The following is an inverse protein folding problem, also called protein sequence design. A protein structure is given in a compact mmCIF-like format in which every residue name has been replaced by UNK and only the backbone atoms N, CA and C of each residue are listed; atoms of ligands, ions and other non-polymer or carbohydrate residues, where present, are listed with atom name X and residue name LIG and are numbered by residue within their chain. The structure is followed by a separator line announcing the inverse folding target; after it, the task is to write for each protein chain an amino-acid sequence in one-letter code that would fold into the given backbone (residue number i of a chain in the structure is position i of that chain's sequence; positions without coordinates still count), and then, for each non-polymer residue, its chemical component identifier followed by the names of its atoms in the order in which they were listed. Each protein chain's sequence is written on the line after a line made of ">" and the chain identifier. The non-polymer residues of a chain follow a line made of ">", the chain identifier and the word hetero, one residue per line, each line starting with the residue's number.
data_IF_689276252025
#
_entry.id   IF_689276252025
#
_cell.length_a   1.000
_cell.length_b   1.000
_cell.length_c   1.000
_cell.angle_alpha   90.00
_cell.angle_beta   90.00
_cell.angle_gamma   90.00
#
_symmetry.space_group_name_H-M   'P 1'
#
loop_
_entity.id
_entity.type
_entity.pdbx_description
1 polymer ?
#
# COMPACT_ATOMS: atom_id res chain seq x y z
N UNK A 1 -34.55 52.18 -2.69
CA UNK A 1 -33.73 51.10 -3.23
C UNK A 1 -34.33 50.14 -3.19
N UNK A 2 -34.50 49.38 -4.37
CA UNK A 2 -35.61 48.31 -4.69
C UNK A 2 -34.99 46.95 -4.17
N UNK A 3 -35.58 46.16 -2.63
CA UNK A 3 -35.28 45.29 -2.14
C UNK A 3 -36.16 43.77 -2.64
N UNK A 4 -37.15 44.38 -3.98
CA UNK A 4 -38.58 43.23 -4.59
C UNK A 4 -37.85 42.11 -5.79
N UNK A 5 -36.98 42.26 -5.69
CA UNK A 5 -36.37 41.67 -7.26
C UNK A 5 -35.83 40.33 -6.83
N UNK A 6 -35.08 39.40 -6.27
CA UNK A 6 -33.80 38.94 -5.67
C UNK A 6 -35.09 37.53 -5.14
N UNK A 7 -36.03 37.85 -5.00
CA UNK A 7 -37.29 36.46 -3.73
C UNK A 7 -37.58 35.84 -5.64
N UNK A 8 -37.61 36.58 -6.27
CA UNK A 8 -38.33 36.00 -7.84
C UNK A 8 -37.59 34.73 -8.90
N UNK A 9 -36.56 34.75 -8.45
CA UNK A 9 -35.39 33.37 -8.88
C UNK A 9 -35.02 32.36 -8.51
N UNK A 10 -35.35 32.11 -7.17
CA UNK A 10 -35.19 31.23 -6.01
C UNK A 10 -36.35 29.85 -6.34
N UNK A 11 -37.44 30.46 -6.93
CA UNK A 11 -38.70 29.66 -6.25
C UNK A 11 -38.84 28.81 -7.58
N UNK A 12 -37.89 28.85 -8.15
CA UNK A 12 -37.68 27.69 -9.79
C UNK A 12 -36.82 27.02 -10.40
N UNK A 13 -35.68 26.79 -8.87
CA UNK A 13 -33.99 26.04 -9.39
C UNK A 13 -34.27 25.45 -8.30
N UNK A 14 -35.35 24.57 -7.60
CA UNK A 14 -35.85 23.22 -6.87
C UNK A 14 -35.71 22.15 -8.03
N UNK A 15 -36.35 22.26 -8.91
CA UNK A 15 -36.74 21.13 -9.55
C UNK A 15 -35.59 20.84 -10.57
N UNK A 16 -35.03 21.75 -11.10
CA UNK A 16 -33.98 21.69 -12.16
C UNK A 16 -32.32 21.42 -11.22
N UNK A 17 -32.35 21.08 -9.98
CA UNK A 17 -30.87 20.64 -9.29
C UNK A 17 -31.64 19.11 -8.82
N UNK A 18 -32.71 18.61 -8.79
CA UNK A 18 -33.43 17.28 -8.90
C UNK A 18 -33.50 16.23 -9.58
N UNK A 19 -33.50 17.03 -10.47
CA UNK A 19 -33.45 16.37 -12.25
C UNK A 19 -32.15 16.19 -12.99
N UNK A 20 -31.07 16.83 -12.24
CA UNK A 20 -29.41 16.82 -12.67
C UNK A 20 -29.09 15.51 -11.49
N UNK A 21 -29.35 15.44 -10.79
CA UNK A 21 -29.20 14.15 -9.83
C UNK A 21 -29.59 12.67 -10.25
N UNK A 22 -30.71 13.01 -11.07
CA UNK A 22 -31.69 11.79 -11.71
C UNK A 22 -31.00 11.37 -13.09
N UNK A 23 -30.12 12.31 -13.31
CA UNK A 23 -29.05 11.92 -15.01
C UNK A 23 -27.92 11.88 -14.92
N UNK A 24 -27.35 11.79 -13.34
CA UNK A 24 -26.02 11.24 -13.26
C UNK A 24 -26.14 9.58 -13.12
N UNK A 25 -25.39 9.17 -14.65
CA UNK A 25 -25.35 7.59 -14.61
C UNK A 25 -24.98 7.37 -13.53
N UNK A 26 -25.34 6.94 -12.60
CA UNK A 26 -25.04 5.93 -11.62
C UNK A 26 -24.25 4.85 -12.26
N UNK A 27 -22.70 5.19 -11.18
CA UNK A 27 -21.64 4.06 -12.21
C UNK A 27 -22.14 2.93 -11.62
N UNK A 28 -22.89 2.15 -12.58
CA UNK A 28 -22.86 0.69 -12.43
C UNK A 28 -21.48 0.32 -12.14
N UNK A 29 -21.14 -0.27 -11.61
CA UNK A 29 -19.66 -1.06 -11.39
C UNK A 29 -19.58 -1.96 -12.95
N UNK A 30 -19.08 -1.31 -13.67
CA UNK A 30 -18.80 -1.78 -14.95
C UNK A 30 -18.54 -3.15 -14.52
N UNK A 31 -19.21 -4.53 -15.72
CA UNK A 31 -18.46 -5.44 -15.35
C UNK A 31 -17.20 -5.35 -16.17
N UNK A 32 -16.77 -5.57 -14.93
CA UNK A 32 -14.98 -5.94 -15.26
C UNK A 32 -14.79 -6.91 -15.73
N UNK A 33 -15.41 -7.25 -17.32
CA UNK A 33 -14.60 -8.88 -18.00
C UNK A 33 -13.54 -9.00 -17.35
N UNK A 34 -13.28 -10.33 -16.62
CA UNK A 34 -11.93 -10.83 -16.03
C UNK A 34 -11.15 -11.05 -17.63
N UNK A 35 -10.28 -9.97 -17.47
CA UNK A 35 -8.96 -9.72 -17.62
C UNK A 35 -8.36 -9.40 -16.44
N UNK A 36 -7.98 -10.75 -15.23
CA UNK A 36 -7.10 -10.36 -14.59
C UNK A 36 -5.98 -9.81 -14.98
N UNK A 37 -5.98 -8.54 -15.07
CA UNK A 37 -4.71 -7.88 -15.38
C UNK A 37 -3.56 -8.00 -13.73
N UNK A 38 -2.97 -8.64 -14.05
CA UNK A 38 -1.80 -9.10 -13.18
C UNK A 38 -1.15 -8.40 -12.16
N UNK A 39 -2.49 -8.28 -10.89
CA UNK A 39 -2.69 -7.08 -10.16
C UNK A 39 -1.04 -6.99 -9.64
N UNK A 40 -0.07 -6.23 -9.76
CA UNK A 40 0.98 -5.56 -8.89
C UNK A 40 0.67 -6.07 -7.47
N UNK A 41 1.66 -6.96 -7.23
CA UNK A 41 1.65 -7.12 -5.65
C UNK A 41 2.49 -6.07 -5.19
N UNK A 42 1.98 -5.22 -3.93
CA UNK A 42 3.16 -4.50 -3.53
C UNK A 42 4.25 -5.35 -2.41
N UNK A 43 5.18 -5.48 -2.66
CA UNK A 43 6.05 -6.01 -1.78
C UNK A 43 7.51 -5.21 -0.81
N UNK A 44 7.67 -5.37 0.57
CA UNK A 44 8.02 -4.87 1.28
C UNK A 44 9.03 -5.79 1.67
N UNK A 45 10.78 -5.47 1.53
CA UNK A 45 11.75 -6.56 1.78
C UNK A 45 12.44 -5.94 2.85
N UNK A 46 12.22 -6.77 4.07
CA UNK A 46 13.28 -5.93 5.23
C UNK A 46 14.63 -7.27 5.42
N UNK A 47 15.13 -6.04 4.91
CA UNK A 47 16.72 -6.88 5.11
C UNK A 47 17.95 -5.97 5.55
N UNK A 48 19.17 -6.52 6.52
CA UNK A 48 20.10 -5.17 6.32
C UNK A 48 20.76 -5.03 4.94
N UNK A 49 20.95 -3.85 4.07
CA UNK A 49 21.46 -3.44 3.04
C UNK A 49 22.83 -3.32 3.20
N UNK A 50 23.74 -3.47 4.28
CA UNK A 50 25.10 -3.58 4.27
C UNK A 50 25.53 -4.93 4.87
N UNK A 51 24.84 -6.20 4.68
CA UNK A 51 25.14 -7.24 4.03
C UNK A 51 25.24 -7.86 2.79
N UNK A 52 24.91 -7.05 2.32
CA UNK A 52 24.69 -7.48 0.44
C UNK A 52 26.09 -7.28 -0.07
N UNK A 53 26.73 -8.52 -1.35
CA UNK A 53 27.71 -7.80 -1.88
C UNK A 53 27.20 -7.02 -2.91
N UNK A 54 28.29 -6.16 -3.32
CA UNK A 54 27.82 -4.66 -4.12
C UNK A 54 26.57 -5.39 -5.70
N UNK A 55 25.81 -4.73 -5.51
CA UNK A 55 24.58 -4.92 -7.06
C UNK A 55 23.90 -6.35 -6.74
N UNK A 56 23.76 -7.01 -5.62
CA UNK A 56 23.26 -7.99 -5.59
C UNK A 56 22.01 -7.79 -4.96
N UNK A 57 21.87 -6.88 -3.80
CA UNK A 57 20.43 -6.57 -3.72
C UNK A 57 19.49 -5.50 -4.85
N UNK A 58 20.67 -4.83 -5.15
CA UNK A 58 19.72 -3.80 -6.77
C UNK A 58 19.17 -5.51 -7.93
N UNK A 59 20.03 -6.18 -7.94
CA UNK A 59 19.60 -7.27 -8.98
C UNK A 59 18.36 -8.32 -8.70
N UNK A 60 18.70 -8.45 -6.95
CA UNK A 60 17.19 -8.87 -6.23
C UNK A 60 15.51 -8.10 -6.38
N UNK A 61 16.19 -6.80 -6.23
CA UNK A 61 15.46 -5.93 -6.96
C UNK A 61 14.42 -6.15 -8.21
N UNK A 62 15.23 -6.36 -8.92
CA UNK A 62 15.16 -6.20 -10.29
C UNK A 62 14.59 -6.95 -10.72
N UNK A 63 14.74 -7.97 -10.26
CA UNK A 63 14.09 -9.80 -10.28
C UNK A 63 13.06 -9.49 -9.91
N UNK A 64 12.35 -9.04 -8.99
CA UNK A 64 11.35 -8.87 -8.25
C UNK A 64 10.23 -7.66 -8.58
N UNK A 65 10.94 -6.80 -9.62
CA UNK A 65 9.91 -5.67 -10.33
C UNK A 65 9.55 -6.69 -11.39
N UNK A 66 10.97 -7.42 -12.25
CA UNK A 66 10.56 -8.38 -13.41
C UNK A 66 9.44 -8.96 -13.19
N UNK A 67 8.78 -9.91 -11.97
CA UNK A 67 7.79 -10.64 -11.49
C UNK A 67 6.25 -9.76 -10.87
N UNK A 68 6.31 -8.48 -11.48
CA UNK A 68 5.21 -7.19 -11.09
C UNK A 68 5.46 -7.14 -9.98
N UNK A 69 6.45 -6.87 -8.96
CA UNK A 69 6.22 -6.74 -7.53
C UNK A 69 6.77 -5.28 -7.49
N UNK A 70 5.79 -4.22 -6.84
CA UNK A 70 6.81 -3.42 -6.25
C UNK A 70 7.45 -2.96 -4.80
N UNK A 71 8.72 -2.96 -4.91
CA UNK A 71 9.52 -3.86 -3.55
C UNK A 71 10.11 -2.53 -3.04
N UNK A 72 10.07 -2.46 -1.81
CA UNK A 72 10.15 -1.33 -0.84
C UNK A 72 11.49 -2.19 -0.30
N UNK A 73 12.70 -1.85 -0.25
CA UNK A 73 13.78 -2.09 0.69
C UNK A 73 13.79 -1.62 2.47
N UNK A 74 13.83 -1.85 2.86
CA UNK A 74 14.12 -1.41 4.29
C UNK A 74 14.87 -2.08 5.49
N UNK A 75 16.24 -1.53 6.01
CA UNK A 75 17.30 -2.48 6.89
C UNK A 75 18.38 -1.14 6.31
N UNK A 76 18.38 -0.12 6.85
CA UNK A 76 19.89 0.61 6.86
C UNK A 76 21.09 0.02 7.74
N UNK A 77 22.14 0.34 6.82
CA UNK A 77 23.54 -0.72 7.75
C UNK A 77 23.39 -0.25 9.33
N UNK A 78 23.32 -0.67 10.12
CA UNK A 78 23.27 -0.87 11.76
C UNK A 78 22.23 -0.48 12.51
N UNK A 79 20.93 -0.49 11.80
CA UNK A 79 19.67 -0.45 12.12
C UNK A 79 18.97 -1.37 12.94
N UNK A 80 18.67 -1.10 14.23
CA UNK A 80 18.16 -2.00 14.97
C UNK A 80 17.03 -1.90 15.00
N UNK A 81 16.26 -2.83 15.43
CA UNK A 81 14.85 -3.71 15.79
C UNK A 81 14.01 -2.97 16.46
N UNK A 82 14.07 -1.60 17.29
CA UNK A 82 13.46 -0.98 17.58
C UNK A 82 13.31 0.61 16.79
N UNK A 83 14.41 0.93 16.16
CA UNK A 83 13.91 1.91 14.59
C UNK A 83 13.47 1.17 13.87
N UNK A 84 13.70 -0.30 13.20
CA UNK A 84 12.80 -0.47 12.25
C UNK A 84 11.13 -0.73 12.64
N UNK A 85 10.90 -1.01 14.23
CA UNK A 85 9.44 -0.91 14.15
C UNK A 85 8.88 0.08 14.36
N UNK A 86 9.75 1.21 14.66
CA UNK A 86 9.17 2.74 14.40
C UNK A 86 8.65 3.04 13.43
N UNK A 87 9.18 2.93 12.10
CA UNK A 87 8.72 3.10 10.70
C UNK A 87 8.15 1.63 10.20
N UNK A 88 7.84 0.96 10.68
CA UNK A 88 6.82 -0.28 10.27
C UNK A 88 5.28 0.68 9.76
N UNK A 89 5.25 1.25 10.85
CA UNK A 89 3.60 2.00 10.10
C UNK A 89 3.59 2.56 8.78
N UNK A 90 4.87 3.33 8.69
CA UNK A 90 5.56 3.75 7.10
C UNK A 90 5.70 2.47 6.12
N UNK A 91 6.42 1.80 6.58
CA UNK A 91 6.12 0.82 5.20
C UNK A 91 4.88 -0.05 5.45
N UNK A 92 4.22 -0.29 6.09
CA UNK A 92 2.85 -0.86 5.67
C UNK A 92 1.27 0.31 5.55
N UNK A 93 1.81 1.18 4.65
CA UNK A 93 0.72 1.77 3.72
C UNK A 93 0.27 1.16 3.09
N UNK A 94 -1.14 1.20 2.95
CA UNK A 94 -2.77 0.65 2.67
C UNK A 94 -1.77 0.23 0.88
N UNK A 95 -1.88 -1.11 1.00
CA UNK A 95 -1.66 -1.65 -0.62
C UNK A 95 -0.89 -2.28 -0.99
N UNK A 96 0.23 -2.53 0.14
CA UNK A 96 1.12 -3.59 0.46
C UNK A 96 0.50 -5.26 1.04
N UNK A 97 1.03 -5.67 0.22
CA UNK A 97 0.24 -7.21 -0.21
C UNK A 97 1.55 -8.49 0.68
N UNK A 98 2.70 -8.31 0.64
CA UNK A 98 3.93 -8.84 1.12
C UNK A 98 4.61 -8.53 2.00
N UNK A 99 5.34 -8.94 2.82
CA UNK A 99 6.29 -9.03 3.54
C UNK A 99 7.40 -9.32 3.47
N UNK A 100 8.35 -9.44 2.67
CA UNK A 100 9.26 -10.43 3.19
C UNK A 100 10.16 -10.32 4.33
N UNK A 101 10.94 -10.84 5.12
CA UNK A 101 11.77 -10.39 6.13
C UNK A 101 13.33 -11.76 5.68
N UNK A 102 14.44 -11.05 5.87
CA UNK A 102 15.24 -11.74 6.21
C UNK A 102 15.68 -12.19 7.18
N UNK A 103 15.96 -13.64 7.50
CA UNK A 103 15.86 -13.88 9.08
C UNK A 103 17.08 -13.63 9.53
N UNK A 104 18.38 -13.03 9.28
CA UNK A 104 19.65 -12.51 9.71
C UNK A 104 19.23 -10.84 10.02
N UNK A 105 18.42 -10.52 9.73
CA UNK A 105 17.85 -9.26 9.98
C UNK A 105 17.19 -8.83 11.57
N UNK A 106 16.48 -9.74 11.71
CA UNK A 106 15.50 -10.01 12.69
C UNK A 106 15.48 -11.33 13.88
N UNK A 107 15.78 -10.71 14.63
CA UNK A 107 15.53 -12.23 16.02
C UNK A 107 14.82 -12.92 15.94
N UNK A 108 14.38 -14.71 15.99
CA UNK A 108 13.29 -14.69 16.09
C UNK A 108 12.04 -14.22 16.59
N UNK A 109 12.31 -13.68 18.17
CA UNK A 109 11.43 -12.89 19.18
C UNK A 109 10.89 -11.26 18.35
N UNK A 110 12.00 -10.67 17.42
CA UNK A 110 11.35 -9.72 16.80
C UNK A 110 10.41 -9.86 15.72
N UNK A 111 10.72 -11.51 14.66
CA UNK A 111 9.78 -11.63 14.06
C UNK A 111 8.72 -12.21 14.62
N UNK A 112 8.28 -12.83 15.87
CA UNK A 112 7.41 -12.96 16.35
C UNK A 112 6.66 -12.01 16.64
N UNK A 113 7.02 -10.77 17.26
CA UNK A 113 6.44 -9.38 17.73
C UNK A 113 5.88 -8.77 16.09
N UNK A 114 6.52 -8.80 15.17
CA UNK A 114 6.67 -8.32 13.89
C UNK A 114 4.92 -9.19 13.38
N UNK A 115 5.37 -10.49 13.22
CA UNK A 115 3.86 -11.11 13.37
C UNK A 115 2.54 -11.14 13.86
N UNK A 116 2.73 -10.63 15.84
CA UNK A 116 1.85 -10.33 16.51
C UNK A 116 1.03 -9.08 15.81
N UNK A 117 2.17 -7.90 15.71
CA UNK A 117 1.82 -6.35 15.13
C UNK A 117 0.99 -6.58 13.83
N UNK A 118 0.99 -7.54 13.24
CA UNK A 118 0.63 -7.34 11.63
C UNK A 118 -0.53 -7.94 11.71
N UNK A 119 -0.58 -9.44 12.54
CA UNK A 119 -2.03 -10.05 12.80
C UNK A 119 -3.01 -9.30 13.84
N UNK A 120 -2.47 -7.63 14.38
CA UNK A 120 -3.90 -7.24 15.09
C UNK A 120 -4.21 -5.66 13.97
N UNK A 121 -3.54 -5.56 12.81
CA UNK A 121 -3.89 -5.19 12.01
C UNK A 121 -4.74 -5.32 10.95
N UNK A 122 -4.52 -6.80 10.57
CA UNK A 122 -5.23 -7.56 9.31
C UNK A 122 -4.03 -7.20 7.69
N UNK A 123 -2.62 -7.01 8.12
CA UNK A 123 -2.10 -6.23 7.06
C UNK A 123 -1.60 -7.16 6.55
N UNK A 124 -0.45 -7.06 5.79
CA UNK A 124 0.10 -8.19 5.01
C UNK A 124 0.77 -9.21 5.47
N UNK A 125 0.73 -10.51 4.36
CA UNK A 125 0.95 -11.70 4.32
C UNK A 125 2.73 -11.45 4.73
N UNK A 126 3.29 -12.30 5.99
CA UNK A 126 4.64 -12.30 6.17
C UNK A 126 5.02 -13.92 5.74
N UNK A 127 6.24 -13.09 4.72
CA UNK A 127 6.79 -14.80 4.54
C UNK A 127 8.40 -14.65 5.13
N UNK A 128 8.63 -15.21 5.95
CA UNK A 128 10.16 -15.13 6.40
C UNK A 128 11.00 -16.11 4.97
N UNK A 129 12.03 -15.69 4.99
CA UNK A 129 12.16 -16.46 4.15
C UNK A 129 14.01 -16.11 3.47
N UNK A 130 14.96 -16.93 3.61
CA UNK A 130 15.99 -16.87 3.35
C UNK A 130 16.52 -16.13 2.13
N UNK A 131 17.40 -14.91 1.97
CA UNK A 131 17.36 -14.07 0.62
C UNK A 131 18.67 -14.90 0.30
N UNK A 132 19.00 -15.38 -0.96
CA UNK A 132 19.91 -16.12 -1.64
C UNK A 132 20.99 -14.64 -1.81
N UNK A 133 21.70 -14.79 -0.94
CA UNK A 133 22.50 -13.21 -0.33
C UNK A 133 23.64 -13.45 -1.40
#
# INVERSE_FOLDING_TARGET
>A
MNKRRFDRLLRWSGWTLLVLLLLAPACTPKENNTQSEERSEHLVLLTDAARWPEGRLAALKDSLQDENFRVVVSGYPGERTDELLARLPWLLQPGIDLMLVDPDFLSPAGVDSLKTFLAERGQPQIKVTSLVR
#
